data_IF_316394562348
#
_entry.id   IF_316394562348
#
_cell.length_a   1.000
_cell.length_b   1.000
_cell.length_c   1.000
_cell.angle_alpha   90.00
_cell.angle_beta   90.00
_cell.angle_gamma   90.00
#
_symmetry.space_group_name_H-M   'P 1'
#
loop_
_entity.id
_entity.type
_entity.pdbx_description
1 polymer ?
#
# COMPACT_ATOMS: atom_id res chain seq x y z
N UNK A 1 -16.46 14.91 -68.15
CA UNK A 1 -16.40 16.51 -68.63
C UNK A 1 -17.94 16.77 -67.70
N UNK A 2 -17.17 18.38 -66.99
CA UNK A 2 -18.11 19.72 -66.08
C UNK A 2 -19.06 18.83 -65.19
N UNK A 3 -19.09 19.88 -64.29
CA UNK A 3 -18.77 21.09 -63.82
C UNK A 3 -18.96 21.31 -62.43
N UNK A 4 -18.20 21.64 -61.05
CA UNK A 4 -18.36 22.38 -59.71
C UNK A 4 -19.35 22.33 -59.25
N UNK A 5 -19.33 22.79 -57.63
CA UNK A 5 -18.12 23.59 -56.87
C UNK A 5 -18.52 23.24 -55.54
N UNK A 6 -17.15 24.10 -54.69
CA UNK A 6 -16.76 24.08 -53.21
C UNK A 6 -17.56 25.19 -52.64
N UNK A 7 -17.20 25.36 -51.19
CA UNK A 7 -16.29 25.14 -50.18
C UNK A 7 -15.67 25.02 -48.85
N UNK A 8 -14.82 24.83 -48.17
CA UNK A 8 -14.02 25.48 -46.86
C UNK A 8 -13.61 24.97 -46.09
N UNK A 9 -12.25 25.59 -46.02
CA UNK A 9 -11.32 25.69 -44.49
C UNK A 9 -10.69 24.85 -43.93
N UNK A 10 -9.30 24.87 -44.35
CA UNK A 10 -8.53 24.93 -43.08
C UNK A 10 -8.52 24.09 -41.95
N UNK A 11 -7.31 23.03 -42.03
CA UNK A 11 -5.91 22.76 -41.05
C UNK A 11 -5.33 22.36 -40.79
N UNK A 12 -4.14 22.28 -40.87
CA UNK A 12 -2.98 21.28 -39.79
C UNK A 12 -1.77 21.32 -40.61
N UNK A 13 -0.92 22.03 -39.87
CA UNK A 13 -0.13 21.83 -38.52
C UNK A 13 1.26 21.24 -39.04
N UNK A 14 2.07 22.14 -38.98
CA UNK A 14 3.49 22.55 -39.67
C UNK A 14 4.61 21.65 -38.04
N UNK A 15 5.07 20.95 -38.16
CA UNK A 15 5.71 20.19 -36.83
C UNK A 15 6.39 20.88 -36.54
N UNK A 16 7.04 21.48 -35.46
CA UNK A 16 7.92 22.03 -34.68
C UNK A 16 8.08 20.86 -33.39
N UNK A 17 9.31 20.22 -33.32
CA UNK A 17 9.84 19.62 -32.34
C UNK A 17 10.45 20.46 -30.93
N UNK A 18 9.93 20.49 -30.39
CA UNK A 18 10.38 21.11 -29.09
C UNK A 18 11.32 20.01 -28.03
N UNK A 19 12.36 19.94 -28.15
CA UNK A 19 13.17 19.18 -27.34
C UNK A 19 12.92 19.41 -25.51
N UNK A 20 11.89 18.81 -24.82
CA UNK A 20 11.44 19.15 -24.10
C UNK A 20 12.84 18.47 -23.36
N UNK A 21 13.81 19.73 -22.30
CA UNK A 21 14.82 19.14 -21.36
C UNK A 21 14.25 18.37 -20.08
N UNK A 22 14.00 17.54 -19.97
CA UNK A 22 13.94 16.81 -18.74
C UNK A 22 15.11 17.21 -17.64
N UNK A 23 14.93 18.48 -17.11
CA UNK A 23 15.89 18.79 -16.07
C UNK A 23 15.87 17.67 -14.98
N UNK A 24 16.82 17.00 -14.51
CA UNK A 24 16.13 16.47 -13.58
C UNK A 24 16.14 16.96 -12.26
N UNK A 25 14.74 17.00 -11.92
CA UNK A 25 14.79 17.59 -10.37
C UNK A 25 16.01 17.62 -9.59
N UNK A 26 16.81 18.64 -9.28
CA UNK A 26 17.69 17.99 -8.56
C UNK A 26 17.49 17.70 -7.00
N UNK A 27 17.64 16.40 -6.76
CA UNK A 27 16.63 16.06 -5.81
C UNK A 27 17.10 17.08 -4.55
N UNK A 28 16.14 18.35 -4.01
CA UNK A 28 16.68 19.40 -3.30
C UNK A 28 17.49 18.73 -2.30
N UNK A 29 18.57 19.07 -1.63
CA UNK A 29 19.20 18.44 -0.46
C UNK A 29 18.47 18.57 0.48
N UNK A 30 17.81 17.72 1.32
CA UNK A 30 17.03 18.06 2.69
C UNK A 30 18.11 18.97 4.07
N UNK A 31 17.54 20.10 4.29
CA UNK A 31 18.08 21.01 5.15
C UNK A 31 18.39 20.47 6.49
N UNK A 32 17.26 19.87 6.65
CA UNK A 32 16.64 19.52 7.86
C UNK A 32 17.53 18.83 8.94
N UNK A 33 17.30 18.68 10.11
CA UNK A 33 18.14 17.41 10.93
C UNK A 33 16.99 16.92 10.90
N UNK A 34 18.58 15.33 10.46
CA UNK A 34 17.53 14.25 10.79
C UNK A 34 17.37 13.24 11.93
N UNK A 35 16.33 13.12 12.11
CA UNK A 35 16.55 12.37 13.73
C UNK A 35 15.40 11.01 13.22
N UNK A 36 15.97 10.19 13.70
CA UNK A 36 15.09 8.80 13.70
C UNK A 36 13.89 8.49 14.53
N UNK A 37 13.84 9.13 15.74
CA UNK A 37 12.95 9.13 16.76
C UNK A 37 12.02 10.52 16.89
N UNK A 38 10.89 10.68 16.08
CA UNK A 38 9.79 11.83 16.90
C UNK A 38 9.72 12.10 18.52
N UNK A 39 9.68 11.72 18.86
CA UNK A 39 9.86 11.05 20.45
C UNK A 39 10.91 11.51 21.02
N UNK A 40 12.16 11.39 20.94
CA UNK A 40 12.63 11.68 21.38
C UNK A 40 13.57 13.25 21.04
N UNK A 41 12.79 13.87 19.93
CA UNK A 41 12.45 15.32 19.36
C UNK A 41 12.09 15.65 20.44
N UNK A 42 10.71 15.12 20.68
CA UNK A 42 9.20 15.82 21.27
C UNK A 42 9.94 15.71 22.90
N UNK A 43 10.61 15.03 23.53
CA UNK A 43 11.06 14.87 24.93
C UNK A 43 12.05 16.12 25.08
N UNK A 44 13.27 16.55 24.32
CA UNK A 44 14.20 17.28 24.17
C UNK A 44 13.22 18.82 24.25
N UNK A 45 11.71 19.12 22.88
CA UNK A 45 11.28 21.02 23.23
C UNK A 45 10.82 20.50 24.16
N UNK A 46 10.32 19.29 25.14
CA UNK A 46 9.15 19.56 26.56
C UNK A 46 10.40 19.97 27.77
N UNK A 47 11.98 19.69 28.05
CA UNK A 47 12.89 20.12 28.53
C UNK A 47 12.84 21.60 28.43
N UNK A 48 13.32 21.82 26.89
CA UNK A 48 14.25 23.45 26.28
C UNK A 48 12.92 24.40 26.31
N UNK A 49 11.53 23.36 26.81
CA UNK A 49 10.24 24.87 26.88
C UNK A 49 10.50 25.41 28.37
N UNK A 50 11.36 24.73 29.14
CA UNK A 50 11.42 25.29 30.73
C UNK A 50 12.43 26.74 30.34
N UNK A 51 12.95 26.67 29.06
CA UNK A 51 13.50 28.21 29.27
C UNK A 51 13.05 29.12 28.44
N UNK A 52 11.95 28.68 27.77
CA UNK A 52 11.07 29.70 26.89
C UNK A 52 10.45 29.85 28.27
N UNK A 53 9.96 29.24 29.04
CA UNK A 53 8.92 29.38 30.19
C UNK A 53 9.91 31.13 31.44
N UNK A 54 11.18 30.45 31.36
CA UNK A 54 11.69 31.54 32.17
C UNK A 54 12.21 33.03 31.48
N UNK A 55 11.49 33.21 30.05
CA UNK A 55 11.41 34.39 29.81
C UNK A 55 10.69 35.14 29.77
N UNK A 56 9.60 34.70 30.56
CA UNK A 56 8.50 35.23 31.05
C UNK A 56 8.67 36.09 32.54
N UNK A 57 9.61 35.56 33.24
CA UNK A 57 10.67 36.16 34.69
C UNK A 57 10.50 37.54 34.10
N UNK A 58 10.52 38.43 33.42
CA UNK A 58 11.31 39.65 32.69
C UNK A 58 10.22 40.00 32.13
N UNK A 59 8.60 39.74 31.89
CA UNK A 59 7.91 39.99 31.52
C UNK A 59 6.90 41.07 32.50
N UNK A 60 5.92 41.83 31.88
CA UNK A 60 4.66 42.19 33.06
C UNK A 60 4.22 41.36 33.01
N UNK A 61 2.96 41.14 33.81
CA UNK A 61 2.07 40.43 34.21
C UNK A 61 1.00 40.00 33.36
N UNK A 62 0.57 41.20 32.98
CA UNK A 62 -0.29 41.73 32.64
C UNK A 62 -0.63 40.95 30.68
N UNK A 63 0.97 40.71 30.18
CA UNK A 63 1.04 40.72 29.17
C UNK A 63 1.87 39.03 29.02
N UNK A 64 2.36 38.34 29.87
CA UNK A 64 3.46 37.56 30.46
C UNK A 64 2.86 36.29 29.54
N UNK A 65 1.32 35.77 30.30
CA UNK A 65 1.18 34.52 29.05
C UNK A 65 0.74 34.49 27.84
N UNK A 66 -0.07 35.28 27.60
CA UNK A 66 -0.13 35.49 25.72
C UNK A 66 1.16 35.61 25.31
N UNK A 67 2.08 36.15 25.46
CA UNK A 67 3.56 36.28 24.98
C UNK A 67 3.85 35.23 25.26
N UNK A 68 4.54 34.39 26.70
CA UNK A 68 4.90 33.17 26.67
C UNK A 68 4.09 32.04 25.85
N UNK A 69 2.69 32.21 25.27
CA UNK A 69 1.88 31.14 24.72
C UNK A 69 2.58 31.12 22.96
N UNK A 70 2.73 32.71 22.97
CA UNK A 70 2.98 32.73 20.84
C UNK A 70 5.08 32.26 21.16
N UNK A 71 5.03 32.80 22.65
CA UNK A 71 7.17 32.28 22.05
C UNK A 71 7.13 30.64 22.02
N UNK A 72 6.44 30.20 22.46
CA UNK A 72 6.49 28.39 23.19
C UNK A 72 5.92 27.89 21.61
N UNK A 73 4.86 28.84 21.43
CA UNK A 73 4.28 28.12 19.84
C UNK A 73 5.50 27.88 18.64
N UNK A 74 5.79 29.44 18.77
CA UNK A 74 6.87 30.17 17.69
C UNK A 74 8.32 29.23 17.87
N UNK A 75 8.65 28.69 18.92
CA UNK A 75 9.71 27.81 18.78
C UNK A 75 9.26 26.92 18.69
N UNK A 76 8.92 26.10 19.34
CA UNK A 76 8.09 24.56 18.63
C UNK A 76 8.45 24.49 17.29
N UNK A 77 7.38 25.75 16.36
CA UNK A 77 7.02 25.12 15.34
C UNK A 77 8.79 25.36 13.81
N UNK A 78 8.75 26.46 14.77
CA UNK A 78 10.79 26.58 13.83
C UNK A 78 11.09 25.40 14.12
N UNK A 79 11.54 24.75 15.66
CA UNK A 79 11.95 23.59 15.29
C UNK A 79 11.63 22.24 14.68
N UNK A 80 10.31 21.96 14.72
CA UNK A 80 9.66 21.21 13.95
C UNK A 80 9.67 21.20 12.40
N UNK A 81 9.58 22.50 11.79
CA UNK A 81 9.84 22.50 9.85
C UNK A 81 11.48 22.04 10.10
N UNK A 82 12.32 22.43 11.19
CA UNK A 82 13.94 22.25 10.45
C UNK A 82 14.59 21.20 10.96
N UNK A 83 13.34 20.14 11.10
CA UNK A 83 13.78 18.68 11.60
C UNK A 83 12.66 17.51 10.69
N UNK A 84 14.05 16.49 10.61
CA UNK A 84 12.88 15.61 9.23
C UNK A 84 13.24 14.49 10.12
N UNK A 85 11.93 13.10 10.04
CA UNK A 85 12.12 12.00 11.06
C UNK A 85 11.92 11.16 9.83
N UNK A 86 13.10 10.23 9.94
CA UNK A 86 13.00 9.23 8.50
C UNK A 86 13.43 9.71 6.80
N UNK A 87 13.35 10.99 7.11
CA UNK A 87 13.25 11.88 5.84
C UNK A 87 11.91 12.13 5.74
N UNK A 88 10.74 12.10 6.28
CA UNK A 88 9.68 12.36 6.29
C UNK A 88 9.65 14.16 7.61
N UNK A 89 8.46 14.45 6.51
CA UNK A 89 8.02 16.16 7.60
C UNK A 89 8.00 16.05 8.80
N UNK A 90 7.89 16.68 9.20
CA UNK A 90 7.35 16.70 11.07
C UNK A 90 5.89 15.87 11.31
N UNK A 91 5.07 16.52 10.06
CA UNK A 91 3.41 16.38 10.32
C UNK A 91 3.46 15.19 9.72
N UNK A 92 4.17 14.50 8.87
CA UNK A 92 3.69 13.28 8.01
C UNK A 92 4.65 12.06 9.07
N UNK A 93 5.89 12.70 9.71
CA UNK A 93 5.97 11.06 10.81
C UNK A 93 4.89 11.07 11.54
N UNK A 94 4.84 9.11 11.36
CA UNK A 94 4.59 8.60 12.73
C UNK A 94 4.59 9.00 14.12
N UNK A 95 4.41 8.94 14.63
CA UNK A 95 4.53 9.07 16.34
C UNK A 95 4.20 7.29 16.58
N UNK A 96 5.48 6.74 16.68
CA UNK A 96 5.63 5.22 16.26
C UNK A 96 5.16 4.77 18.04
N UNK A 97 4.22 5.60 18.75
CA UNK A 97 3.42 5.13 20.02
C UNK A 97 2.17 4.64 19.61
N UNK A 98 2.33 3.13 19.19
CA UNK A 98 1.18 2.03 19.10
C UNK A 98 0.45 2.14 20.58
N UNK A 99 -1.11 2.73 20.23
CA UNK A 99 -1.50 2.53 21.86
C UNK A 99 -2.08 1.29 22.49
N UNK A 100 -2.24 1.20 23.56
CA UNK A 100 -2.53 -0.35 24.03
C UNK A 100 -3.83 -0.94 23.34
N UNK A 101 -4.81 -0.40 23.03
CA UNK A 101 -6.03 -0.46 22.05
C UNK A 101 -5.46 -1.00 20.50
N UNK A 102 -4.69 -0.65 19.69
CA UNK A 102 -4.19 -0.98 18.71
C UNK A 102 -3.63 -2.40 18.77
N UNK A 103 -2.88 -2.38 19.98
CA UNK A 103 -2.19 -3.71 20.42
C UNK A 103 -3.33 -4.80 20.13
N UNK A 104 -4.26 -4.50 21.13
CA UNK A 104 -4.86 -5.49 21.74
C UNK A 104 -6.31 -5.94 20.06
N UNK A 105 -6.42 -4.92 19.04
CA UNK A 105 -7.48 -5.36 18.06
C UNK A 105 -6.12 -5.74 17.11
N UNK A 106 -5.11 -5.68 17.19
CA UNK A 106 -4.17 -6.68 15.99
C UNK A 106 -3.92 -7.84 17.33
N UNK A 107 -3.98 -8.13 18.63
CA UNK A 107 -3.37 -9.33 18.88
C UNK A 107 -5.37 -10.29 18.58
N UNK A 108 -6.24 -9.56 19.00
CA UNK A 108 -7.54 -10.24 18.94
C UNK A 108 -7.55 -10.91 16.75
N UNK A 109 -7.14 -9.87 15.97
CA UNK A 109 -7.17 -10.70 14.64
C UNK A 109 -6.21 -11.65 14.75
N UNK A 110 -4.97 -11.79 15.44
CA UNK A 110 -3.95 -12.41 14.82
C UNK A 110 -4.04 -13.87 15.53
N UNK A 111 -5.18 -13.66 16.28
CA UNK A 111 -5.46 -14.91 17.27
C UNK A 111 -6.56 -15.48 16.30
N UNK A 112 -7.39 -15.19 15.80
CA UNK A 112 -8.68 -15.59 14.89
C UNK A 112 -8.05 -16.68 13.83
N UNK A 113 -6.49 -15.55 13.25
CA UNK A 113 -6.19 -15.97 11.85
C UNK A 113 -5.25 -17.26 12.44
N UNK A 114 -4.84 -16.97 13.15
CA UNK A 114 -3.83 -18.90 13.83
C UNK A 114 -4.80 -19.67 14.21
N UNK A 115 -6.17 -19.52 14.72
CA UNK A 115 -7.53 -20.14 14.88
C UNK A 115 -8.07 -21.06 13.22
N UNK A 116 -8.44 -20.19 12.87
CA UNK A 116 -8.68 -20.76 11.12
C UNK A 116 -7.22 -21.21 10.70
N UNK A 117 -6.39 -20.80 10.93
CA UNK A 117 -5.20 -21.49 9.90
C UNK A 117 -4.94 -22.95 10.46
N UNK A 118 -5.21 -22.94 12.16
CA UNK A 118 -4.61 -24.60 12.55
C UNK A 118 -5.71 -25.10 12.13
N UNK A 119 -7.07 -24.64 12.26
CA UNK A 119 -8.35 -25.29 11.71
C UNK A 119 -8.12 -25.69 10.31
N UNK A 120 -7.68 -24.99 9.38
CA UNK A 120 -7.74 -25.67 8.07
C UNK A 120 -6.75 -26.54 7.98
N UNK A 121 -5.08 -26.20 8.42
CA UNK A 121 -4.12 -27.18 8.70
C UNK A 121 -4.43 -28.63 8.88
N UNK A 122 -5.20 -28.92 9.82
CA UNK A 122 -6.64 -30.09 10.72
C UNK A 122 -7.20 -30.83 9.34
N UNK A 123 -8.10 -30.09 8.96
CA UNK A 123 -9.42 -29.86 8.85
C UNK A 123 -9.63 -30.73 6.98
N UNK A 124 -8.68 -29.74 6.02
CA UNK A 124 -8.85 -29.62 4.96
C UNK A 124 -7.97 -30.33 4.24
N UNK A 125 -6.80 -31.44 4.55
CA UNK A 125 -6.30 -32.18 3.60
C UNK A 125 -6.59 -33.54 4.21
N UNK A 126 -7.76 -33.91 5.13
CA UNK A 126 -8.90 -35.06 5.38
C UNK A 126 -10.02 -34.64 4.70
N UNK A 127 -10.30 -33.64 4.17
CA UNK A 127 -11.36 -33.11 3.34
C UNK A 127 -10.88 -33.43 1.73
N UNK A 128 -9.71 -32.72 1.33
CA UNK A 128 -9.59 -33.10 0.24
C UNK A 128 -9.02 -34.78 -0.48
N UNK A 129 -8.10 -35.16 0.40
CA UNK A 129 -7.94 -36.62 0.33
C UNK A 129 -9.31 -37.51 0.43
N UNK A 130 -10.65 -37.13 1.00
CA UNK A 130 -11.95 -37.65 1.21
C UNK A 130 -12.39 -37.72 -0.99
N UNK A 131 -12.08 -36.45 -0.91
CA UNK A 131 -12.77 -35.96 -2.26
C UNK A 131 -11.99 -36.78 -3.46
N UNK A 132 -10.71 -36.60 -3.36
CA UNK A 132 -9.54 -37.30 -3.95
C UNK A 132 -9.57 -38.89 -4.25
N UNK A 133 -9.92 -39.40 -3.02
CA UNK A 133 -10.19 -41.04 -3.24
C UNK A 133 -11.34 -41.30 -4.00
N UNK A 134 -12.28 -40.58 -3.58
CA UNK A 134 -14.12 -40.56 -4.60
C UNK A 134 -13.86 -40.41 -6.20
N UNK A 135 -12.79 -39.28 -6.37
CA UNK A 135 -12.46 -39.12 -7.62
C UNK A 135 -11.91 -40.32 -8.27
N UNK A 136 -10.95 -40.83 -8.01
CA UNK A 136 -10.07 -41.71 -8.40
C UNK A 136 -10.69 -43.25 -8.12
N UNK A 137 -11.76 -43.44 -7.12
CA UNK A 137 -12.88 -44.64 -7.63
C UNK A 137 -13.94 -44.22 -8.21
N UNK A 138 -14.27 -43.48 -8.41
CA UNK A 138 -14.97 -43.19 -9.84
C UNK A 138 -14.47 -42.84 -11.24
N UNK A 139 -13.28 -42.91 -11.56
CA UNK A 139 -12.54 -42.87 -12.68
C UNK A 139 -12.75 -44.54 -13.34
N UNK A 140 -11.93 -45.07 -11.94
CA UNK A 140 -11.78 -46.59 -11.86
C UNK A 140 -12.71 -47.24 -12.05
N UNK A 141 -14.43 -46.88 -12.30
CA UNK A 141 -15.41 -47.57 -12.32
C UNK A 141 -15.64 -46.97 -13.71
N UNK A 142 -15.54 -45.74 -14.11
CA UNK A 142 -15.90 -46.18 -15.92
C UNK A 142 -14.86 -46.37 -16.33
N UNK A 143 -13.45 -46.55 -15.88
CA UNK A 143 -12.92 -47.02 -17.19
C UNK A 143 -13.19 -48.83 -16.89
N UNK A 144 -13.50 -49.21 -15.69
CA UNK A 144 -14.28 -51.03 -16.14
C UNK A 144 -15.43 -50.91 -16.91
N UNK A 145 -16.40 -50.21 -16.79
CA UNK A 145 -17.61 -49.94 -17.36
C UNK A 145 -17.16 -49.62 -19.38
N UNK A 146 -16.12 -49.42 -19.48
CA UNK A 146 -15.70 -49.22 -21.27
C UNK A 146 -15.51 -50.80 -20.89
N UNK A 147 -14.80 -51.78 -20.61
CA UNK A 147 -14.95 -52.72 -21.27
C UNK A 147 -16.19 -53.81 -21.28
N UNK A 148 -16.41 -54.59 -22.33
CA UNK A 148 -15.80 -54.80 -23.22
C UNK A 148 -15.85 -53.86 -24.49
N UNK A 149 -14.70 -53.50 -24.85
CA UNK A 149 -14.09 -52.53 -26.11
C UNK A 149 -14.51 -53.14 -27.27
N UNK A 150 -15.88 -52.95 -27.77
CA UNK A 150 -16.18 -53.55 -28.98
C UNK A 150 -15.48 -53.35 -30.29
N UNK A 151 -14.89 -54.20 -30.55
CA UNK A 151 -13.88 -54.01 -32.14
C UNK A 151 -14.91 -53.79 -33.48
N UNK A 152 -14.92 -53.39 -33.91
CA UNK A 152 -15.25 -53.28 -35.47
C UNK A 152 -15.56 -54.64 -36.01
N UNK A 153 -16.68 -54.93 -36.31
CA UNK A 153 -16.72 -56.58 -37.15
C UNK A 153 -15.96 -56.28 -38.34
N UNK A 154 -15.26 -57.66 -38.84
CA UNK A 154 -14.66 -57.32 -39.87
C UNK A 154 -15.15 -57.60 -41.31
N UNK A 155 -15.01 -56.34 -41.80
CA UNK A 155 -15.60 -56.38 -43.20
C UNK A 155 -15.53 -57.44 -44.25
N UNK A 156 -16.80 -58.11 -44.20
CA UNK A 156 -16.81 -59.51 -45.44
C UNK A 156 -17.63 -58.90 -46.65
N UNK A 157 -16.42 -59.58 -47.74
CA UNK A 157 -17.27 -58.90 -49.15
C UNK A 157 -18.21 -60.14 -49.84
N UNK A 158 -19.32 -59.87 -49.98
CA UNK A 158 -20.72 -60.45 -50.82
C UNK A 158 -19.57 -61.57 -51.44
N UNK A 159 -20.37 -62.90 -51.68
CA UNK A 159 -19.70 -63.78 -52.66
C UNK A 159 -20.05 -63.61 -54.11
N UNK A 160 -19.27 -64.01 -54.75
CA UNK A 160 -19.69 -63.85 -56.42
C UNK A 160 -21.02 -64.52 -56.70
N UNK A 161 -21.51 -64.10 -57.83
CA UNK A 161 -23.09 -64.70 -58.22
C UNK A 161 -22.62 -65.89 -58.88
#
# INVERSE_FOLDING_TARGET
MERAPSPLRDVERVARTDERTLVPAASRKDFRVRCTSKRAVMEMLELCGSFVQKLGDALPEEIREPVLRDAQWTFESAVQENVSINGQAWQEASDSCFMDSDIKVLEDQFDEIIVDVATKRKQYPRKILECVIKIIKAKQEVLKQYHPVVHPLGLKYDPDP
#
